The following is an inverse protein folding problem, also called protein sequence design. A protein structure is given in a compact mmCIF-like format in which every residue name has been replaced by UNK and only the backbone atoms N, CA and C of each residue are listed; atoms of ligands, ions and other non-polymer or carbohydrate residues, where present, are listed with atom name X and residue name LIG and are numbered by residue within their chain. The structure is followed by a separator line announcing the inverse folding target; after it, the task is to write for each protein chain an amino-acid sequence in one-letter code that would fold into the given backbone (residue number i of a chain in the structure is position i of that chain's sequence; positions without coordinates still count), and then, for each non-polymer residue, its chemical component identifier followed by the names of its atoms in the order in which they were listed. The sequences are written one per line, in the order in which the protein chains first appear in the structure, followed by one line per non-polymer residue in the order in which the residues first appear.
data_IF_555850890274
#
_entry.id   IF_555850890274
#
_cell.length_a   1.000
_cell.length_b   1.000
_cell.length_c   1.000
_cell.angle_alpha   90.00
_cell.angle_beta   90.00
_cell.angle_gamma   90.00
#
_symmetry.space_group_name_H-M   'P 1'
#
loop_
_entity.id
_entity.type
_entity.pdbx_description
1 polymer ?
#
# COMPACT_ATOMS: atom_id res chain seq x y z
N UNK A 1 -32.74 -9.24 2.01
CA UNK A 1 -32.23 -8.20 2.94
C UNK A 1 -30.82 -8.60 1.49
N UNK A 2 -30.62 -7.88 0.89
CA UNK A 2 -29.49 -7.72 -0.34
C UNK A 2 -29.12 -6.30 -0.01
N UNK A 3 -28.13 -6.39 1.16
CA UNK A 3 -26.90 -5.21 1.54
C UNK A 3 -26.18 -5.22 0.22
N UNK A 4 -26.41 -4.93 -0.75
CA UNK A 4 -25.61 -4.26 -1.74
C UNK A 4 -25.07 -3.43 -0.91
N UNK A 5 -23.57 -4.21 -0.25
CA UNK A 5 -22.42 -2.99 -0.06
C UNK A 5 -22.03 -2.02 -0.94
N UNK A 6 -22.10 -0.81 -0.62
CA UNK A 6 -21.88 0.11 -1.88
C UNK A 6 -20.06 -0.30 -1.55
N UNK A 7 -19.67 -0.49 -2.79
CA UNK A 7 -18.17 -0.48 -2.85
C UNK A 7 -17.60 0.76 -2.32
N UNK A 8 -17.96 1.80 -1.80
CA UNK A 8 -17.02 2.72 -0.88
C UNK A 8 -15.95 3.04 -1.37
N UNK A 9 -15.14 3.09 -2.18
CA UNK A 9 -13.84 3.05 -2.28
C UNK A 9 -12.75 2.84 -1.10
N UNK A 10 -12.92 1.91 -0.37
CA UNK A 10 -12.35 2.39 1.20
C UNK A 10 -11.14 3.15 0.79
N UNK A 11 -10.41 4.06 1.13
CA UNK A 11 -9.24 5.01 1.11
C UNK A 11 -8.03 3.89 1.36
N UNK A 12 -7.19 3.51 0.48
CA UNK A 12 -6.17 2.76 1.07
C UNK A 12 -5.21 3.50 2.33
N UNK A 13 -5.18 2.72 3.59
CA UNK A 13 -4.58 3.02 5.08
C UNK A 13 -3.14 2.32 4.94
N UNK A 14 -2.59 3.25 6.27
CA UNK A 14 -1.62 2.83 6.69
C UNK A 14 -1.40 1.36 7.39
N UNK A 15 -2.80 0.60 7.51
CA UNK A 15 -3.22 -0.23 7.93
C UNK A 15 -3.10 -1.56 6.47
N UNK A 16 -3.79 -1.41 5.88
CA UNK A 16 -3.99 -1.88 4.31
C UNK A 16 -2.21 -2.35 4.01
N UNK A 17 -1.24 -1.57 3.51
CA UNK A 17 0.13 -1.29 3.60
C UNK A 17 0.78 -2.55 4.60
N UNK A 18 0.53 -1.95 5.79
CA UNK A 18 1.25 -2.87 7.02
C UNK A 18 0.59 -4.22 6.95
N UNK A 19 -0.35 -4.57 6.38
CA UNK A 19 -1.10 -6.10 6.17
C UNK A 19 0.07 -6.60 4.81
N UNK A 20 -0.02 -6.22 3.80
CA UNK A 20 0.47 -6.25 2.47
C UNK A 20 1.63 -6.59 3.29
N UNK A 21 2.45 -5.46 3.74
CA UNK A 21 4.25 -5.92 3.95
C UNK A 21 4.11 -7.26 4.85
N UNK A 22 3.31 -7.28 5.96
CA UNK A 22 3.07 -8.44 6.57
C UNK A 22 2.84 -9.90 5.79
N UNK A 23 1.63 -9.75 5.28
CA UNK A 23 1.57 -10.97 5.25
C UNK A 23 1.97 -11.56 3.52
N UNK A 24 2.71 -10.34 2.53
CA UNK A 24 3.56 -10.85 1.48
C UNK A 24 4.91 -10.47 1.31
N UNK A 25 4.83 -9.22 2.17
CA UNK A 25 6.46 -9.24 2.15
C UNK A 25 7.50 -9.60 3.02
N UNK A 26 6.74 -10.24 4.25
CA UNK A 26 7.26 -10.48 4.86
C UNK A 26 8.05 -10.00 6.24
N UNK A 27 7.51 -8.76 6.55
CA UNK A 27 7.67 -7.74 7.30
C UNK A 27 7.21 -9.00 8.44
N UNK A 28 7.97 -8.90 9.54
CA UNK A 28 7.38 -9.48 10.96
C UNK A 28 6.16 -8.55 11.59
N UNK A 29 4.80 -8.96 12.04
CA UNK A 29 4.06 -8.90 12.96
C UNK A 29 4.61 -7.57 14.37
N UNK A 30 5.93 -7.76 14.54
CA UNK A 30 6.61 -6.91 15.68
C UNK A 30 7.00 -5.62 15.29
N UNK A 31 7.50 -5.38 13.93
CA UNK A 31 8.25 -4.85 12.87
C UNK A 31 7.03 -3.43 12.67
N UNK A 32 5.56 -3.78 12.63
CA UNK A 32 4.48 -3.34 12.16
C UNK A 32 4.96 -1.80 13.38
N UNK A 33 4.67 -0.59 12.49
CA UNK A 33 4.36 0.78 12.43
C UNK A 33 3.61 1.42 12.44
N UNK A 34 3.29 2.59 13.50
CA UNK A 34 2.02 3.00 13.30
C UNK A 34 2.25 4.57 12.73
N UNK A 35 3.81 4.87 12.50
CA UNK A 35 4.02 5.83 11.87
C UNK A 35 3.97 6.49 10.74
N UNK A 36 3.74 6.46 9.45
CA UNK A 36 3.35 7.10 8.31
C UNK A 36 4.31 8.07 7.90
N UNK A 37 5.40 8.30 8.72
CA UNK A 37 6.49 9.00 8.21
C UNK A 37 7.79 8.24 8.15
N UNK A 38 8.00 7.05 8.12
CA UNK A 38 8.64 6.29 8.15
C UNK A 38 8.57 5.45 7.16
N UNK A 39 10.06 5.38 6.63
CA UNK A 39 10.12 4.73 4.90
C UNK A 39 10.47 3.05 5.25
N UNK A 40 10.45 2.40 3.78
CA UNK A 40 10.59 0.86 4.16
C UNK A 40 11.97 0.58 4.70
N UNK A 41 12.94 1.41 4.01
CA UNK A 41 14.36 1.15 4.79
C UNK A 41 14.31 1.65 6.04
N UNK A 42 13.97 1.86 6.46
CA UNK A 42 13.51 2.68 7.93
C UNK A 42 13.63 1.31 8.82
N UNK A 43 12.58 0.06 8.51
CA UNK A 43 11.52 -0.92 9.13
C UNK A 43 12.81 -1.81 8.70
N UNK A 44 13.51 -1.86 8.00
CA UNK A 44 14.63 -2.86 7.23
C UNK A 44 14.01 -3.77 6.09
N UNK A 45 13.20 -3.44 5.30
CA UNK A 45 12.29 -3.63 4.33
C UNK A 45 13.53 -3.33 2.91
N UNK A 46 14.12 -4.13 2.25
CA UNK A 46 14.62 -4.24 1.39
C UNK A 46 13.95 -4.18 0.28
N UNK A 47 15.06 -3.82 -1.32
CA UNK A 47 13.97 -3.66 -2.44
C UNK A 47 13.15 -4.61 -2.92
N UNK A 48 13.12 -5.70 -2.59
CA UNK A 48 12.06 -7.06 -2.45
C UNK A 48 10.88 -6.78 -2.26
N UNK A 49 10.66 -6.34 -0.68
CA UNK A 49 9.26 -6.10 -0.21
C UNK A 49 9.17 -5.12 -0.94
N UNK A 50 9.57 -4.21 -1.57
CA UNK A 50 8.93 -2.80 -2.36
C UNK A 50 8.40 -3.60 -3.75
N UNK A 51 9.29 -4.07 -4.44
CA UNK A 51 8.53 -5.18 -5.53
C UNK A 51 7.34 -5.72 -5.19
N UNK A 52 7.98 -6.70 -4.03
CA UNK A 52 6.01 -7.38 -3.63
C UNK A 52 4.64 -6.49 -3.50
N UNK A 53 5.57 -5.58 -2.42
CA UNK A 53 4.29 -4.32 -2.39
C UNK A 53 3.46 -4.31 -3.98
N UNK A 54 4.45 -3.61 -5.55
CA UNK A 54 3.83 -2.80 -6.38
C UNK A 54 3.27 -4.69 -7.00
N UNK A 55 3.48 -5.96 -6.86
CA UNK A 55 2.87 -6.94 -7.38
C UNK A 55 1.75 -7.08 -6.67
N UNK A 56 1.40 -6.81 -5.40
CA UNK A 56 0.11 -6.73 -4.77
C UNK A 56 -0.87 -5.69 -5.25
N UNK A 57 -0.45 -4.47 -5.29
CA UNK A 57 -1.13 -3.76 -5.50
C UNK A 57 -1.53 -3.64 -6.99
N UNK A 58 -1.00 -4.51 -7.89
CA UNK A 58 -0.93 -4.77 -9.53
C UNK A 58 -2.15 -5.81 -9.30
N UNK A 59 -1.95 -6.65 -8.88
CA UNK A 59 -2.87 -8.06 -8.57
C UNK A 59 -4.03 -7.48 -7.95
N UNK A 60 -4.40 -6.56 -6.73
CA UNK A 60 -5.46 -6.17 -6.04
C UNK A 60 -6.35 -5.18 -6.30
N UNK A 61 -5.32 -4.31 -7.01
CA UNK A 61 -6.32 -2.78 -7.55
C UNK A 61 -5.97 -2.68 -9.02
N UNK A 62 -4.93 -3.45 -9.87
CA UNK A 62 -5.25 -3.54 -11.13
C UNK A 62 -4.01 -2.38 -11.58
N UNK A 63 -3.43 -1.65 -10.61
CA UNK A 63 -2.13 -1.09 -11.34
C UNK A 63 -0.97 -0.86 -10.48
N UNK A 64 0.11 -0.15 -10.86
CA UNK A 64 1.27 -0.64 -10.44
C UNK A 64 1.50 1.17 -9.89
N UNK A 65 2.77 1.18 -9.03
CA UNK A 65 2.98 2.23 -8.71
C UNK A 65 3.88 3.02 -9.54
N UNK A 66 4.24 4.12 -10.06
CA UNK A 66 4.42 4.42 -11.23
C UNK A 66 6.62 4.96 -10.73
N UNK A 67 6.34 5.17 -9.36
CA UNK A 67 7.97 5.88 -9.14
C UNK A 67 8.53 4.67 -8.41
N UNK A 68 9.81 4.04 -8.84
CA UNK A 68 10.57 3.82 -7.75
C UNK A 68 11.62 4.08 -6.64
N UNK A 69 11.10 5.27 -6.95
CA UNK A 69 11.66 6.57 -6.31
C UNK A 69 10.56 6.35 -4.96
N UNK A 70 9.83 5.79 -4.63
CA UNK A 70 8.62 6.05 -4.18
C UNK A 70 9.20 5.09 -2.84
N UNK A 71 9.95 3.93 -3.21
CA UNK A 71 11.06 3.06 -1.97
C UNK A 71 11.45 3.78 -0.87
N UNK A 72 12.01 5.24 -1.61
CA UNK A 72 12.55 5.98 -0.40
C UNK A 72 12.14 7.29 0.32
N UNK A 73 10.29 7.09 0.26
CA UNK A 73 9.64 7.98 0.36
C UNK A 73 8.73 7.19 2.20
N UNK A 74 8.27 8.40 2.67
CA UNK A 74 7.81 7.93 3.52
C UNK A 74 6.33 7.25 3.33
N UNK A 75 6.07 6.35 4.12
CA UNK A 75 4.45 5.31 3.99
C UNK A 75 3.26 6.86 3.53
N UNK A 76 3.30 7.57 4.16
CA UNK A 76 2.27 8.49 3.79
C UNK A 76 2.55 9.25 1.98
N UNK A 77 3.31 9.05 1.84
CA UNK A 77 3.51 9.65 0.14
C UNK A 77 3.29 7.96 -0.92
N UNK A 78 3.79 6.52 0.05
CA UNK A 78 3.24 5.91 -0.90
C UNK A 78 1.57 5.56 -0.63
N UNK A 79 1.32 5.58 0.05
CA UNK A 79 -0.40 5.56 0.70
C UNK A 79 -1.13 6.78 -0.56
N UNK A 80 -0.82 7.88 -0.56
CA UNK A 80 -1.37 9.16 -1.23
C UNK A 80 -1.08 8.66 -2.40
N UNK A 81 -0.41 7.94 -3.39
CA UNK A 81 -0.06 7.85 -4.52
C UNK A 81 -1.09 6.66 -4.98
N UNK A 82 -1.16 5.92 -3.83
CA UNK A 82 -2.02 4.58 -4.02
C UNK A 82 -3.58 4.80 -4.17
N UNK A 83 -3.78 6.19 -2.98
CA UNK A 83 -5.32 6.39 -3.27
C UNK A 83 -5.65 7.42 -4.57
N UNK A 84 -4.73 8.46 -5.16
CA UNK A 84 -4.90 9.15 -6.27
C UNK A 84 -5.13 7.95 -7.48
N UNK A 85 -4.39 6.46 -7.10
CA UNK A 85 -4.57 6.15 -8.29
C UNK A 85 -5.83 5.23 -8.21
N UNK A 86 -6.15 5.17 -7.20
CA UNK A 86 -7.52 4.16 -7.11
C UNK A 86 -8.76 5.31 -7.15
N UNK A 87 -8.74 6.48 -7.41
CA UNK A 87 -9.20 7.45 -7.50
C UNK A 87 -9.65 7.92 -8.84
N UNK A 88 -8.42 7.50 -9.51
CA UNK A 88 -8.39 7.82 -11.08
C UNK A 88 -8.91 6.81 -11.76
N UNK A 89 -8.66 5.38 -11.42
CA UNK A 89 -8.95 4.27 -11.78
C UNK A 89 -10.61 3.92 -11.49
N UNK A 90 -11.49 4.45 -10.62
CA UNK A 90 -12.48 4.29 -10.20
C UNK A 90 -13.19 5.95 -10.55
N UNK A 91 -13.51 6.10 -12.09
CA UNK A 91 -14.00 7.31 -12.64
C UNK A 91 -15.78 7.51 -12.31
N UNK A 92 -16.51 8.20 -11.40
CA UNK A 92 -17.78 7.93 -10.94
C UNK A 92 -18.55 8.11 -12.31
#
# INVERSE_FOLDING_TARGET
MRENTDMSAQPFRLENLMDILEHKAGLPAADRVTDERLTLAAIGLDSLAFLTLQSVLEARYGFELPDEAMRHRPFADIIAAVNERLEAANPL
#
